data_IF_167133679356
#
_entry.id   IF_167133679356
#
_cell.length_a   1.000
_cell.length_b   1.000
_cell.length_c   1.000
_cell.angle_alpha   90.00
_cell.angle_beta   90.00
_cell.angle_gamma   90.00
#
_symmetry.space_group_name_H-M   'P 1'
#
loop_
_entity.id
_entity.type
_entity.pdbx_description
1 polymer ?
#
# COMPACT_ATOMS: atom_id res chain seq x y z
N UNK A 1 -21.17 -22.45 36.15
CA UNK A 1 -21.28 -21.34 35.57
C UNK A 1 -20.49 -21.50 34.41
N UNK A 2 -20.02 -22.08 33.38
CA UNK A 2 -19.14 -22.06 32.46
C UNK A 2 -20.06 -21.14 31.15
N UNK A 3 -18.41 -20.00 31.26
CA UNK A 3 -18.72 -18.86 30.38
C UNK A 3 -18.06 -19.73 28.92
N UNK A 4 -19.12 -20.02 27.76
CA UNK A 4 -18.92 -19.98 26.71
C UNK A 4 -18.51 -19.15 26.26
N UNK A 5 -17.28 -18.97 25.33
CA UNK A 5 -17.09 -17.94 24.56
C UNK A 5 -17.20 -18.80 22.99
N UNK A 6 -18.50 -18.70 22.63
CA UNK A 6 -18.20 -18.99 20.64
C UNK A 6 -17.44 -18.08 20.33
N UNK A 7 -16.32 -18.07 20.00
CA UNK A 7 -16.02 -17.60 18.63
C UNK A 7 -16.49 -17.90 17.71
N UNK A 8 -17.86 -17.30 17.12
CA UNK A 8 -18.36 -17.81 15.94
C UNK A 8 -18.85 -16.49 15.54
N UNK A 9 -18.52 -15.79 14.59
CA UNK A 9 -19.23 -14.73 13.93
C UNK A 9 -17.98 -13.43 13.79
N UNK A 10 -17.64 -13.01 12.73
CA UNK A 10 -17.20 -11.86 12.21
C UNK A 10 -17.48 -10.70 13.07
N UNK A 11 -17.14 -10.34 14.06
CA UNK A 11 -17.72 -9.03 15.25
C UNK A 11 -16.46 -8.04 14.63
N UNK A 12 -16.74 -7.24 13.95
CA UNK A 12 -17.01 -5.25 13.87
C UNK A 12 -15.29 -4.62 15.02
N UNK A 13 -14.63 -4.91 14.56
CA UNK A 13 -12.97 -4.50 14.99
C UNK A 13 -13.00 -3.03 15.87
N UNK A 14 -13.74 -2.59 16.64
CA UNK A 14 -13.61 -1.48 17.09
C UNK A 14 -12.38 -1.37 18.50
N UNK A 15 -11.12 -1.37 18.10
CA UNK A 15 -10.15 -1.61 19.07
C UNK A 15 -9.15 -0.57 18.98
N UNK A 16 -8.65 -0.37 20.42
CA UNK A 16 -8.22 1.64 20.61
C UNK A 16 -6.83 1.88 20.16
N UNK A 17 -6.98 3.39 19.79
CA UNK A 17 -5.80 4.17 19.70
C UNK A 17 -4.78 4.19 20.41
N UNK A 18 -3.57 3.55 20.00
CA UNK A 18 -2.50 3.80 20.56
C UNK A 18 -2.15 5.22 20.54
N UNK A 19 -1.94 6.36 21.54
CA UNK A 19 -1.53 7.39 21.78
C UNK A 19 0.28 7.44 21.67
N UNK A 20 0.73 8.41 20.78
CA UNK A 20 2.02 8.80 20.44
C UNK A 20 2.75 9.44 21.52
N UNK A 21 3.75 8.77 21.32
CA UNK A 21 5.15 8.95 22.45
C UNK A 21 6.13 9.90 21.91
N UNK A 22 6.45 10.95 22.20
CA UNK A 22 6.60 11.85 21.74
C UNK A 22 8.20 12.00 21.63
N UNK A 23 8.99 12.24 20.81
CA UNK A 23 10.92 12.39 20.67
C UNK A 23 10.96 13.54 20.60
N UNK A 24 11.71 13.87 21.41
CA UNK A 24 12.10 15.53 21.12
C UNK A 24 13.53 15.66 20.75
N UNK A 25 12.80 16.39 19.53
CA UNK A 25 14.37 16.86 18.61
C UNK A 25 14.83 18.07 19.10
N UNK A 26 16.36 18.13 19.50
CA UNK A 26 17.29 18.86 19.63
C UNK A 26 17.96 19.57 18.61
N UNK A 27 17.51 20.71 18.26
CA UNK A 27 17.92 21.60 17.29
C UNK A 27 19.43 22.25 18.05
N UNK A 28 20.24 21.96 17.38
CA UNK A 28 21.67 22.66 17.31
C UNK A 28 21.91 23.58 16.81
N UNK A 29 22.04 24.64 16.73
CA UNK A 29 22.08 25.76 15.53
C UNK A 29 23.80 26.49 15.35
N UNK A 30 23.37 26.84 14.64
CA UNK A 30 25.08 27.62 13.66
C UNK A 30 26.64 27.38 13.96
N UNK A 31 27.08 28.07 12.58
CA UNK A 31 26.93 29.47 12.28
C UNK A 31 27.19 29.92 11.09
N UNK A 32 26.27 30.63 10.59
CA UNK A 32 26.56 31.69 9.32
C UNK A 32 27.77 32.41 8.98
N UNK A 33 28.55 32.00 7.99
CA UNK A 33 29.15 32.86 7.40
C UNK A 33 28.90 33.79 6.27
N UNK A 34 28.96 34.94 5.74
CA UNK A 34 28.52 36.63 5.30
C UNK A 34 29.55 36.07 4.13
N UNK A 35 29.00 36.53 2.88
CA UNK A 35 29.87 37.69 2.01
C UNK A 35 30.37 36.92 0.74
N UNK A 36 29.88 37.75 -0.36
CA UNK A 36 29.85 38.26 -1.68
C UNK A 36 29.25 39.23 -2.40
N UNK A 37 29.12 40.41 -2.15
CA UNK A 37 28.63 40.97 -3.06
C UNK A 37 29.55 41.13 -4.52
N UNK A 38 28.79 41.02 -5.39
CA UNK A 38 28.83 41.69 -7.18
C UNK A 38 27.89 42.28 -7.76
N UNK A 39 28.04 43.09 -8.07
CA UNK A 39 27.49 44.07 -9.54
C UNK A 39 27.86 43.42 -10.77
N UNK A 40 25.98 43.26 -11.16
CA UNK A 40 26.11 42.59 -12.65
C UNK A 40 27.30 42.86 -13.89
N UNK A 41 27.08 42.51 -15.22
CA UNK A 41 27.88 42.65 -16.47
C UNK A 41 27.68 41.33 -17.24
N UNK A 42 27.10 41.08 -18.02
CA UNK A 42 27.34 40.30 -19.31
C UNK A 42 27.45 38.76 -19.09
N UNK A 43 26.37 38.00 -19.88
CA UNK A 43 26.44 36.68 -19.95
C UNK A 43 28.34 35.98 -20.34
N UNK A 44 28.83 35.45 -19.29
CA UNK A 44 30.08 34.99 -19.82
C UNK A 44 29.82 33.33 -19.70
N UNK A 45 29.78 33.15 -20.95
CA UNK A 45 30.15 31.43 -21.27
C UNK A 45 30.67 30.70 -20.10
N UNK A 46 30.07 30.35 -19.43
CA UNK A 46 30.93 29.29 -18.29
C UNK A 46 31.32 28.52 -18.78
N UNK A 47 32.40 28.20 -17.96
CA UNK A 47 33.50 26.89 -18.54
C UNK A 47 32.83 25.80 -17.72
N UNK A 48 32.75 24.88 -18.78
CA UNK A 48 31.46 23.30 -18.68
C UNK A 48 32.29 22.52 -17.46
N UNK A 49 32.01 21.99 -16.33
CA UNK A 49 32.08 21.73 -15.27
C UNK A 49 32.33 22.69 -13.89
N UNK A 50 32.02 24.52 -14.03
CA UNK A 50 31.56 25.17 -13.30
C UNK A 50 30.64 24.80 -12.15
N UNK A 51 30.17 24.97 -11.27
CA UNK A 51 29.22 24.80 -10.37
C UNK A 51 28.19 25.66 -10.59
N UNK A 52 28.27 26.70 -11.38
CA UNK A 52 27.60 27.90 -12.02
C UNK A 52 26.61 27.37 -13.33
N UNK A 53 27.01 26.50 -13.74
CA UNK A 53 27.04 25.65 -15.56
C UNK A 53 25.83 24.26 -15.34
N UNK A 54 25.47 24.30 -14.48
CA UNK A 54 24.53 23.08 -14.44
C UNK A 54 25.16 22.03 -15.41
N UNK A 55 26.20 21.67 -15.69
CA UNK A 55 26.99 20.64 -16.97
C UNK A 55 27.74 20.14 -15.97
N UNK A 56 27.88 18.48 -15.79
CA UNK A 56 29.23 17.73 -15.62
C UNK A 56 30.42 18.18 -16.21
N UNK A 57 31.65 17.15 -16.38
CA UNK A 57 33.19 17.26 -16.59
C UNK A 57 33.18 17.00 -18.02
N UNK A 58 32.31 16.52 -18.22
CA UNK A 58 32.52 16.35 -20.26
C UNK A 58 31.01 17.42 -20.55
N UNK A 59 30.42 18.36 -19.80
CA UNK A 59 29.72 19.38 -20.68
C UNK A 59 28.41 18.47 -20.95
N UNK A 60 27.68 17.79 -20.09
CA UNK A 60 26.57 16.99 -20.35
C UNK A 60 25.95 17.73 -19.29
N UNK A 61 24.92 18.63 -19.76
CA UNK A 61 23.53 19.27 -18.99
C UNK A 61 23.21 18.07 -17.83
N UNK A 62 22.77 18.17 -16.11
CA UNK A 62 22.86 17.38 -15.36
C UNK A 62 21.32 17.12 -15.68
N UNK A 63 20.67 16.15 -14.98
CA UNK A 63 19.39 15.74 -14.67
C UNK A 63 18.81 17.00 -14.60
N UNK A 64 17.93 17.05 -15.75
CA UNK A 64 16.24 18.79 -15.06
C UNK A 64 16.92 19.50 -16.20
N UNK A 65 17.85 19.42 -16.76
CA UNK A 65 18.34 20.69 -17.43
C UNK A 65 18.93 20.51 -19.10
N UNK A 66 18.31 21.67 -19.86
CA UNK A 66 18.47 21.27 -21.42
C UNK A 66 19.92 22.00 -21.55
N UNK A 67 19.71 22.60 -23.13
CA UNK A 67 21.06 23.19 -24.24
C UNK A 67 20.35 24.37 -23.93
N UNK A 68 20.83 25.09 -23.35
CA UNK A 68 19.88 27.55 -23.82
C UNK A 68 20.00 27.16 -25.17
N UNK A 69 21.07 27.03 -26.02
CA UNK A 69 21.22 27.33 -27.29
C UNK A 69 21.66 26.13 -27.95
N UNK A 70 20.83 25.53 -28.57
CA UNK A 70 21.25 24.02 -29.06
C UNK A 70 21.36 24.75 -30.41
N UNK A 71 22.88 24.29 -31.02
CA UNK A 71 23.35 24.48 -32.15
C UNK A 71 24.59 25.59 -32.25
N UNK A 72 24.58 26.26 -30.83
CA UNK A 72 25.83 26.49 -30.85
C UNK A 72 26.75 26.02 -29.91
N UNK A 73 28.07 26.49 -30.07
CA UNK A 73 29.08 25.96 -29.26
C UNK A 73 29.18 26.40 -27.59
N UNK A 74 27.65 26.81 -26.88
CA UNK A 74 27.70 27.66 -26.31
C UNK A 74 27.47 26.15 -25.20
N UNK A 75 28.03 26.47 -23.87
CA UNK A 75 27.98 24.97 -22.67
C UNK A 75 26.70 25.22 -21.80
N UNK A 76 26.55 26.18 -21.96
CA UNK A 76 25.73 26.98 -20.58
C UNK A 76 24.09 25.73 -20.50
N UNK A 77 23.74 25.15 -19.37
CA UNK A 77 22.68 24.49 -19.14
C UNK A 77 21.47 25.17 -18.54
N UNK A 78 20.18 25.34 -18.92
CA UNK A 78 19.24 26.07 -18.20
C UNK A 78 18.27 25.28 -18.01
N UNK A 79 17.35 25.19 -16.67
CA UNK A 79 16.17 24.76 -16.70
C UNK A 79 15.30 24.06 -18.03
N UNK A 80 14.74 22.77 -18.09
CA UNK A 80 14.43 22.99 -19.06
C UNK A 80 12.76 23.82 -19.04
N UNK A 81 12.78 24.54 -20.06
CA UNK A 81 11.85 25.47 -20.11
C UNK A 81 9.98 24.58 -20.46
N UNK A 82 9.81 24.57 -19.75
CA UNK A 82 8.69 24.03 -19.07
C UNK A 82 7.75 24.32 -20.28
N UNK A 83 7.63 23.75 -21.63
CA UNK A 83 7.48 23.72 -23.15
C UNK A 83 6.19 23.23 -23.70
N UNK A 84 5.27 23.53 -22.33
CA UNK A 84 3.50 22.91 -22.90
C UNK A 84 2.47 23.74 -20.97
N UNK A 85 1.76 24.62 -20.95
CA UNK A 85 0.46 24.99 -20.90
C UNK A 85 -0.06 23.68 -19.66
N UNK A 86 0.73 22.65 -19.18
CA UNK A 86 0.25 21.96 -18.28
C UNK A 86 -1.07 21.01 -18.73
N UNK A 87 -1.68 21.08 -19.93
CA UNK A 87 -2.50 19.87 -20.01
C UNK A 87 -2.54 19.35 -21.61
N UNK A 88 -2.23 18.43 -21.03
CA UNK A 88 -2.34 16.92 -21.80
C UNK A 88 -3.59 17.45 -23.30
N UNK A 89 -3.05 17.29 -24.81
CA UNK A 89 -4.24 18.23 -25.50
C UNK A 89 -5.28 17.21 -25.97
N UNK A 90 -5.31 15.81 -25.48
CA UNK A 90 -6.73 14.92 -25.49
C UNK A 90 -7.48 14.68 -24.16
N UNK A 91 -8.55 14.70 -24.57
CA UNK A 91 -9.58 14.25 -23.31
C UNK A 91 -9.34 13.40 -22.69
N UNK A 92 -8.68 11.80 -23.41
CA UNK A 92 -8.74 10.61 -22.61
C UNK A 92 -7.04 10.81 -22.14
N UNK A 93 -6.50 11.89 -22.28
CA UNK A 93 -5.18 11.91 -21.70
C UNK A 93 -5.03 12.75 -20.16
N UNK A 94 -4.25 12.10 -19.08
CA UNK A 94 -3.83 13.17 -18.18
C UNK A 94 -2.04 13.23 -18.30
N UNK A 95 -1.42 14.20 -17.28
CA UNK A 95 -0.45 14.47 -17.00
C UNK A 95 -0.40 13.77 -15.77
N UNK A 96 1.30 13.46 -15.72
CA UNK A 96 1.95 12.91 -14.34
C UNK A 96 3.39 13.05 -14.85
N UNK A 97 4.15 14.08 -13.62
CA UNK A 97 5.83 14.25 -13.87
C UNK A 97 5.84 15.07 -14.96
N UNK A 98 5.13 15.63 -15.40
CA UNK A 98 5.60 16.62 -16.74
C UNK A 98 5.23 15.62 -17.78
N UNK A 99 4.76 14.65 -18.04
CA UNK A 99 4.55 13.93 -19.45
C UNK A 99 3.05 13.58 -19.38
N UNK A 100 2.40 13.14 -20.64
CA UNK A 100 1.32 13.31 -20.28
C UNK A 100 0.73 11.44 -21.14
N UNK A 101 -0.09 10.86 -20.63
CA UNK A 101 -0.32 9.11 -20.36
C UNK A 101 -1.66 9.23 -20.89
N UNK A 102 -1.90 8.22 -21.46
CA UNK A 102 -3.76 7.73 -21.68
C UNK A 102 -4.46 6.80 -20.48
N UNK A 103 -5.67 7.57 -20.29
CA UNK A 103 -6.42 6.55 -19.23
C UNK A 103 -6.89 5.89 -19.33
N UNK A 104 -7.34 5.06 -18.39
CA UNK A 104 -7.33 3.34 -18.55
C UNK A 104 -8.80 2.72 -19.68
N UNK A 105 -8.15 1.97 -20.32
CA UNK A 105 -8.88 1.78 -22.01
C UNK A 105 -8.68 2.47 -23.09
N UNK A 106 -7.71 3.05 -22.85
CA UNK A 106 -7.14 3.89 -23.62
C UNK A 106 -5.51 3.90 -24.21
N UNK A 107 -4.86 3.77 -25.18
CA UNK A 107 -3.58 3.55 -25.79
C UNK A 107 -3.12 5.04 -26.65
N UNK A 108 -2.06 5.05 -27.34
CA UNK A 108 -1.66 5.52 -28.21
C UNK A 108 -2.11 5.43 -29.38
N UNK A 109 -2.68 6.41 -30.26
CA UNK A 109 -3.40 6.18 -31.35
C UNK A 109 -2.16 6.04 -32.65
N UNK A 110 -0.60 6.54 -32.02
CA UNK A 110 0.03 6.41 -32.90
C UNK A 110 1.17 6.35 -32.43
N UNK A 111 1.39 5.32 -31.82
CA UNK A 111 3.10 4.58 -30.75
C UNK A 111 4.11 4.76 -31.32
N UNK A 112 4.44 4.86 -32.66
CA UNK A 112 5.74 5.33 -33.68
C UNK A 112 5.94 6.45 -34.17
N UNK A 113 4.76 7.53 -33.03
CA UNK A 113 5.21 8.80 -33.29
C UNK A 113 4.83 9.65 -31.51
N UNK A 114 6.44 10.33 -31.11
CA UNK A 114 6.41 10.43 -29.89
C UNK A 114 5.64 11.85 -29.51
N UNK A 115 5.66 12.54 -31.09
CA UNK A 115 4.91 13.82 -31.14
C UNK A 115 3.02 13.85 -30.86
N UNK A 116 2.77 12.45 -31.06
CA UNK A 116 1.13 12.02 -30.94
C UNK A 116 0.69 11.64 -29.82
N UNK A 117 0.33 13.30 -28.96
CA UNK A 117 -0.51 12.62 -27.76
C UNK A 117 -2.13 12.55 -28.00
N UNK A 118 -2.63 11.75 -28.81
CA UNK A 118 -3.94 11.51 -29.10
C UNK A 118 -4.05 9.75 -28.60
N UNK A 119 -5.21 9.83 -27.64
CA UNK A 119 -5.10 8.39 -27.20
C UNK A 119 -6.87 8.19 -27.73
N UNK A 120 -6.77 6.87 -28.16
CA UNK A 120 -7.48 5.62 -28.52
C UNK A 120 -8.44 4.83 -27.67
N UNK A 121 -9.07 4.34 -27.87
CA UNK A 121 -10.04 3.03 -27.04
C UNK A 121 -8.51 2.11 -27.39
N UNK A 122 -8.61 1.37 -26.65
CA UNK A 122 -7.05 0.16 -26.67
C UNK A 122 -8.00 -0.93 -27.10
N UNK A 123 -8.03 -1.53 -28.29
CA UNK A 123 -8.56 -2.97 -29.22
C UNK A 123 -8.18 -3.89 -27.95
N UNK A 124 -7.24 -4.06 -27.17
CA UNK A 124 -6.93 -5.20 -26.53
C UNK A 124 -7.77 -4.83 -25.21
N UNK A 125 -8.32 -4.17 -24.69
CA UNK A 125 -9.32 -3.58 -23.62
C UNK A 125 -10.47 -3.14 -24.19
N UNK A 126 -11.00 -4.70 -25.02
CA UNK A 126 -12.87 -4.64 -24.58
C UNK A 126 -13.59 -5.19 -23.80
N UNK A 127 -14.85 -3.90 -23.64
CA UNK A 127 -15.53 -3.91 -22.47
C UNK A 127 -15.62 -5.45 -22.32
N UNK A 128 -15.71 -5.84 -21.25
CA UNK A 128 -16.06 -7.43 -20.96
C UNK A 128 -17.74 -7.23 -20.03
N UNK A 129 -18.43 -7.73 -20.69
CA UNK A 129 -19.77 -8.30 -20.01
C UNK A 129 -19.52 -9.48 -20.13
N UNK A 130 -19.90 -10.31 -19.21
CA UNK A 130 -19.14 -11.99 -18.93
C UNK A 130 -19.80 -12.98 -19.71
N UNK A 131 -18.73 -13.88 -20.18
CA UNK A 131 -19.16 -15.39 -20.60
C UNK A 131 -17.60 -16.21 -20.57
N UNK A 132 -17.69 -17.60 -20.11
CA UNK A 132 -16.39 -18.07 -19.97
C UNK A 132 -15.71 -18.20 -21.16
N UNK A 133 -14.71 -18.95 -20.60
CA UNK A 133 -13.50 -20.11 -21.25
C UNK A 133 -12.28 -19.79 -21.55
N UNK A 134 -11.25 -20.02 -20.91
CA UNK A 134 -10.05 -20.63 -21.26
C UNK A 134 -8.94 -20.15 -22.26
N UNK A 135 -7.65 -20.51 -21.51
CA UNK A 135 -6.16 -20.55 -21.97
C UNK A 135 -5.78 -19.76 -22.18
N UNK A 136 -4.60 -19.63 -22.37
CA UNK A 136 -3.08 -20.29 -21.68
C UNK A 136 -2.07 -19.23 -21.13
N UNK A 137 -2.14 -18.70 -19.98
CA UNK A 137 -0.62 -18.13 -19.84
C UNK A 137 -0.39 -18.84 -18.20
N UNK A 138 1.18 -19.62 -18.17
CA UNK A 138 1.53 -20.31 -17.00
C UNK A 138 2.43 -19.46 -15.94
N UNK A 139 1.17 -18.25 -15.23
CA UNK A 139 2.11 -17.71 -14.20
C UNK A 139 0.78 -18.01 -13.02
N UNK A 140 0.73 -18.46 -12.13
CA UNK A 140 -0.29 -18.65 -11.33
C UNK A 140 -0.06 -17.07 -10.58
N UNK A 141 -1.38 -16.89 -10.40
CA UNK A 141 -1.91 -15.93 -9.18
C UNK A 141 -2.59 -16.78 -8.04
N UNK A 142 -2.10 -17.05 -7.15
CA UNK A 142 -2.70 -17.71 -6.02
C UNK A 142 -3.75 -17.21 -5.35
N UNK A 143 -4.20 -15.96 -6.02
CA UNK A 143 -5.46 -15.41 -5.44
C UNK A 143 -7.00 -15.89 -5.90
N UNK A 144 -7.45 -17.41 -5.20
CA UNK A 144 -8.36 -17.83 -4.90
C UNK A 144 -9.44 -17.22 -4.22
N UNK A 145 -9.19 -15.96 -3.74
CA UNK A 145 -10.35 -15.52 -2.71
C UNK A 145 -11.35 -14.93 -3.93
N UNK A 146 -12.68 -15.17 -2.83
CA UNK A 146 -13.76 -14.63 -3.47
C UNK A 146 -14.15 -13.20 -3.65
N UNK A 147 -14.23 -12.32 -4.68
CA UNK A 147 -13.91 -11.50 -4.82
C UNK A 147 -15.14 -10.65 -4.10
N UNK A 148 -14.86 -9.58 -2.87
CA UNK A 148 -15.99 -9.07 -2.34
C UNK A 148 -16.96 -8.35 -3.66
N UNK A 149 -18.41 -8.62 -3.74
CA UNK A 149 -19.37 -7.87 -4.65
C UNK A 149 -18.88 -6.10 -4.47
N UNK A 150 -18.95 -5.72 -3.23
CA UNK A 150 -18.67 -4.23 -2.78
C UNK A 150 -17.50 -3.41 -2.60
N UNK A 151 -16.52 -4.60 -3.04
CA UNK A 151 -15.21 -4.10 -3.32
C UNK A 151 -15.29 -2.91 -4.28
N UNK A 152 -14.58 -1.54 -4.28
CA UNK A 152 -14.74 -0.50 -4.66
C UNK A 152 -12.92 -0.08 -5.70
N UNK A 153 -12.92 0.27 -7.07
CA UNK A 153 -11.99 0.62 -7.94
C UNK A 153 -11.89 2.26 -7.25
N UNK A 154 -10.43 2.60 -6.70
CA UNK A 154 -9.75 3.69 -6.63
C UNK A 154 -11.00 4.65 -7.64
N UNK A 155 -10.87 5.61 -7.46
CA UNK A 155 -11.08 6.67 -8.28
C UNK A 155 -10.37 7.18 -8.95
N UNK A 156 -10.58 7.91 -10.46
CA UNK A 156 -9.73 7.85 -11.61
C UNK A 156 -8.37 8.88 -10.92
N UNK A 157 -8.16 9.51 -10.17
CA UNK A 157 -7.35 10.29 -9.48
C UNK A 157 -7.69 10.45 -7.73
N UNK A 158 -6.12 11.31 -7.51
CA UNK A 158 -6.22 11.39 -5.57
C UNK A 158 -5.53 12.88 -5.70
N UNK A 159 -6.11 13.52 -4.59
CA UNK A 159 -5.13 14.59 -3.99
C UNK A 159 -4.14 14.13 -2.76
N UNK A 160 -3.23 14.21 -2.76
CA UNK A 160 -2.19 13.58 -1.62
C UNK A 160 -2.19 14.85 -0.37
N UNK A 161 -3.03 15.85 -0.26
CA UNK A 161 -3.46 16.53 0.44
C UNK A 161 -4.48 16.09 1.67
N UNK A 162 -5.42 15.66 0.73
CA UNK A 162 -6.46 15.06 1.41
C UNK A 162 -6.68 13.54 1.39
N UNK A 163 -6.19 12.58 0.36
CA UNK A 163 -6.26 11.55 0.44
C UNK A 163 -4.83 10.75 0.06
N UNK A 164 -4.52 10.44 1.23
CA UNK A 164 -3.05 9.86 1.00
C UNK A 164 -2.96 8.34 1.24
N UNK A 165 -4.60 8.14 1.09
CA UNK A 165 -4.23 6.13 1.09
C UNK A 165 -5.74 5.75 0.73
N UNK A 166 -5.56 4.85 0.05
CA UNK A 166 -6.70 3.99 -0.53
C UNK A 166 -7.03 2.17 -0.31
N UNK A 167 -8.36 1.78 0.13
CA UNK A 167 -8.50 0.89 0.40
C UNK A 167 -9.57 0.26 -0.36
N UNK A 168 -10.15 -0.92 -1.29
CA UNK A 168 -10.49 -1.48 -2.34
C UNK A 168 -12.02 -1.83 -1.23
N UNK A 169 -11.37 -2.27 -0.55
CA UNK A 169 -12.47 -3.37 0.61
C UNK A 169 -12.98 -2.26 1.27
N UNK A 170 -14.52 -2.03 1.71
CA UNK A 170 -15.22 -1.64 2.86
C UNK A 170 -14.78 -2.47 3.94
N UNK A 171 -15.36 -2.25 4.79
CA UNK A 171 -16.00 -2.91 6.59
C UNK A 171 -16.51 -4.55 6.09
N UNK A 172 -17.66 -4.44 5.53
CA UNK A 172 -18.38 -5.28 5.13
C UNK A 172 -17.77 -6.64 4.21
N UNK A 173 -16.61 -6.26 3.84
CA UNK A 173 -16.00 -7.37 3.12
C UNK A 173 -14.87 -7.92 3.67
N UNK A 174 -13.96 -7.28 4.82
CA UNK A 174 -13.05 -7.45 5.34
C UNK A 174 -11.73 -7.62 4.25
N UNK A 175 -10.60 -7.72 5.11
CA UNK A 175 -9.74 -7.44 4.70
C UNK A 175 -9.01 -8.60 3.00
N UNK A 176 -9.83 -9.72 3.14
CA UNK A 176 -9.74 -10.49 2.09
C UNK A 176 -10.03 -10.13 0.60
N UNK A 177 -8.39 -10.16 -0.26
CA UNK A 177 -8.37 -9.85 -1.66
C UNK A 177 -8.47 -7.96 -1.94
N UNK A 178 -8.46 -7.52 -0.40
CA UNK A 178 -8.46 -5.87 -0.20
C UNK A 178 -7.01 -5.39 -0.79
N UNK A 179 -7.37 -4.41 -2.02
CA UNK A 179 -6.18 -3.46 -2.47
C UNK A 179 -5.25 -2.42 -1.61
N UNK A 180 -4.60 -2.42 -1.14
CA UNK A 180 -4.27 -1.02 -0.72
C UNK A 180 -3.38 0.24 -1.61
N UNK A 181 -3.77 1.27 -1.94
CA UNK A 181 -3.02 2.21 -2.82
C UNK A 181 -2.74 3.38 -1.96
N UNK A 182 -1.90 4.33 -2.09
CA UNK A 182 -1.07 5.37 -1.73
C UNK A 182 -0.91 6.19 -2.98
N UNK A 183 -1.67 7.69 -2.26
CA UNK A 183 -1.76 8.43 -3.78
C UNK A 183 -0.35 8.86 -3.99
N UNK A 184 0.30 9.29 -5.04
CA UNK A 184 1.80 9.37 -5.77
C UNK A 184 1.47 10.72 -6.86
N UNK A 185 1.65 11.88 -6.95
CA UNK A 185 1.72 12.76 -7.75
C UNK A 185 0.35 12.91 -8.37
N UNK A 186 -1.21 13.15 -7.66
CA UNK A 186 -2.20 12.35 -8.27
C UNK A 186 -3.22 11.29 -8.82
N UNK A 187 -2.05 9.76 -8.31
CA UNK A 187 -2.30 8.83 -9.10
C UNK A 187 -2.40 7.84 -8.19
N UNK A 188 -3.64 7.29 -8.05
CA UNK A 188 -3.44 5.66 -6.90
C UNK A 188 -2.20 4.80 -7.58
N UNK A 189 -1.32 4.41 -6.68
CA UNK A 189 -0.28 3.33 -6.95
C UNK A 189 -0.61 2.51 -5.85
N UNK A 190 -0.27 0.72 -6.40
CA UNK A 190 -0.56 0.06 -5.56
C UNK A 190 0.17 -0.03 -4.05
N UNK A 191 0.19 -0.23 -2.94
CA UNK A 191 1.44 -0.46 -2.06
C UNK A 191 1.24 -1.87 -2.08
N UNK A 192 2.26 -2.38 -2.25
CA UNK A 192 2.60 -3.59 -2.20
C UNK A 192 3.57 -3.81 -1.39
N UNK A 193 3.75 -3.48 -0.20
CA UNK A 193 5.05 -3.52 0.92
C UNK A 193 4.10 -4.05 2.51
N UNK A 194 2.62 -4.07 2.02
CA UNK A 194 2.14 -4.26 2.68
C UNK A 194 2.45 -5.46 3.96
N UNK A 195 2.93 -6.62 3.48
CA UNK A 195 3.30 -7.98 4.40
C UNK A 195 4.54 -7.30 4.67
N UNK A 196 5.57 -6.41 4.28
CA UNK A 196 6.55 -6.06 5.40
C UNK A 196 6.49 -5.50 6.41
N UNK A 197 4.99 -4.05 5.90
CA UNK A 197 4.44 -3.60 7.28
C UNK A 197 4.52 -4.59 8.33
N UNK A 198 3.72 -5.70 7.88
CA UNK A 198 3.05 -6.55 9.26
C UNK A 198 4.27 -7.47 9.72
N UNK A 199 5.25 -8.08 8.86
CA UNK A 199 6.28 -8.42 9.27
C UNK A 199 7.44 -7.37 10.41
N UNK A 200 7.33 -6.40 10.32
CA UNK A 200 8.41 -4.84 10.68
C UNK A 200 7.25 -5.16 12.25
N UNK A 201 5.68 -5.57 12.06
CA UNK A 201 5.12 -5.78 13.63
C UNK A 201 4.61 -6.57 14.42
N UNK A 202 5.29 -8.02 13.42
CA UNK A 202 5.84 -9.06 14.18
C UNK A 202 4.78 -10.29 13.84
N UNK A 203 4.43 -9.90 12.74
CA UNK A 203 3.08 -10.82 11.80
C UNK A 203 4.11 -11.76 11.22
N UNK A 204 3.58 -12.67 10.19
CA UNK A 204 4.16 -13.29 9.14
C UNK A 204 3.49 -12.69 7.84
N UNK A 205 1.97 -12.21 7.33
CA UNK A 205 1.60 -11.47 6.31
C UNK A 205 0.69 -10.56 6.93
N UNK A 206 0.34 -10.15 5.83
CA UNK A 206 -1.13 -9.21 5.66
C UNK A 206 -2.25 -10.21 4.68
N UNK A 207 -3.57 -9.87 5.23
CA UNK A 207 -4.44 -10.40 4.64
C UNK A 207 -4.85 -9.68 3.35
N UNK A 208 -4.92 -8.16 3.81
CA UNK A 208 -5.48 -7.05 3.20
C UNK A 208 -5.64 -5.53 4.09
N UNK A 209 -6.56 -4.95 3.05
CA UNK A 209 -6.60 -3.63 3.75
C UNK A 209 -8.38 -3.85 3.81
N UNK A 210 -8.61 -2.93 4.68
CA UNK A 210 -10.06 -2.74 5.45
C UNK A 210 -10.62 -1.45 5.34
N UNK A 211 -11.22 -0.30 5.02
CA UNK A 211 -11.78 0.62 4.61
C UNK A 211 -13.33 0.83 5.80
N UNK A 212 -13.18 1.45 7.31
CA UNK A 212 -14.59 1.34 7.37
C UNK A 212 -15.47 2.76 7.95
N UNK A 213 -14.69 3.33 6.82
CA UNK A 213 -15.34 4.54 6.48
C UNK A 213 -14.97 5.73 7.11
N UNK A 214 -14.21 5.50 8.40
CA UNK A 214 -13.46 6.01 9.18
C UNK A 214 -11.95 6.04 8.93
N UNK A 215 -11.42 5.50 8.74
CA UNK A 215 -9.77 5.07 8.83
C UNK A 215 -9.61 3.39 7.55
N UNK A 216 -8.30 3.75 7.15
CA UNK A 216 -7.92 2.15 6.25
C UNK A 216 -7.22 1.42 7.87
N UNK A 217 -7.44 0.44 7.51
CA UNK A 217 -6.23 -0.24 8.20
C UNK A 217 -5.53 -1.65 7.38
N UNK A 218 -4.52 -2.58 7.96
CA UNK A 218 -4.22 -3.57 7.19
C UNK A 218 -4.76 -4.58 7.99
N UNK A 219 -5.41 -5.54 7.77
CA UNK A 219 -5.55 -6.90 8.96
C UNK A 219 -4.00 -8.03 8.56
N UNK A 220 -3.12 -7.55 9.62
CA UNK A 220 -2.27 -9.26 9.61
C UNK A 220 -2.34 -9.93 10.39
N UNK A 221 -1.63 -10.78 9.95
CA UNK A 221 -1.66 -12.36 10.10
C UNK A 221 -0.29 -13.30 10.59
N UNK A 222 -0.63 -14.11 11.46
CA UNK A 222 0.54 -15.27 11.80
C UNK A 222 0.38 -16.66 11.20
N UNK A 223 1.34 -17.13 10.91
CA UNK A 223 1.50 -18.37 10.42
C UNK A 223 1.52 -18.29 8.82
N UNK A 224 1.46 -19.66 7.87
CA UNK A 224 1.82 -19.92 6.68
C UNK A 224 1.90 -19.14 5.74
N UNK A 225 0.23 -18.21 5.72
CA UNK A 225 -0.52 -17.79 4.71
C UNK A 225 -0.97 -18.11 3.57
N UNK A 226 -0.58 -19.03 3.59
CA UNK A 226 -0.77 -19.81 2.23
C UNK A 226 -2.55 -20.30 1.76
N UNK A 227 -2.47 -20.21 0.99
CA UNK A 227 -3.95 -20.06 0.46
C UNK A 227 -4.66 -21.79 0.34
N UNK A 228 -6.36 -20.76 1.40
CA UNK A 228 -7.05 -22.03 2.16
C UNK A 228 -8.40 -22.01 1.42
N UNK A 229 -9.20 -22.89 1.83
CA UNK A 229 -10.76 -23.12 1.44
C UNK A 229 -11.34 -23.62 2.58
N UNK A 230 -12.27 -23.21 3.36
CA UNK A 230 -13.41 -23.92 4.24
C UNK A 230 -12.49 -25.07 4.96
N UNK A 231 -11.39 -25.08 5.47
CA UNK A 231 -10.67 -26.10 6.56
C UNK A 231 -11.03 -25.93 7.50
N UNK A 232 -11.30 -27.07 8.46
CA UNK A 232 -11.92 -26.41 10.27
C UNK A 232 -10.65 -26.70 10.84
N UNK A 233 -10.81 -25.61 11.94
CA UNK A 233 -9.88 -24.96 12.35
C UNK A 233 -9.33 -26.36 13.38
N UNK A 234 -8.66 -26.31 13.70
CA UNK A 234 -7.63 -27.56 14.31
C UNK A 234 -6.50 -26.87 15.78
N UNK A 235 -6.04 -27.44 16.71
CA UNK A 235 -5.32 -27.16 17.44
C UNK A 235 -3.80 -28.02 16.75
N UNK A 236 -2.53 -27.35 16.29
CA UNK A 236 -1.30 -27.46 16.13
C UNK A 236 -0.83 -28.67 17.37
N UNK A 237 -1.00 -27.86 17.77
CA UNK A 237 -0.24 -27.99 19.62
C UNK A 237 -1.79 -27.58 20.80
N UNK A 238 -1.02 -27.77 22.33
CA UNK A 238 -1.57 -27.75 23.19
C UNK A 238 -1.96 -26.17 23.21
N UNK A 239 -1.18 -24.98 22.54
CA UNK A 239 -1.32 -23.70 22.55
C UNK A 239 -1.71 -23.00 21.63
N UNK A 240 -1.40 -23.71 20.38
CA UNK A 240 -1.36 -22.89 18.54
C UNK A 240 -2.84 -23.08 18.05
N UNK A 241 -3.32 -22.81 17.98
CA UNK A 241 -4.51 -22.50 17.16
C UNK A 241 -4.22 -22.24 15.70
N UNK A 242 -4.70 -23.39 14.49
CA UNK A 242 -4.39 -22.96 13.38
C UNK A 242 -5.69 -23.40 12.61
N UNK A 243 -6.14 -21.81 11.68
CA UNK A 243 -7.67 -21.85 10.30
C UNK A 243 -7.63 -21.59 9.76
N UNK A 244 -8.55 -21.49 8.51
CA UNK A 244 -8.29 -20.80 7.89
C UNK A 244 -9.57 -19.63 7.86
N UNK A 245 -8.59 -18.39 7.79
CA UNK A 245 -8.91 -17.46 8.06
C UNK A 245 -8.89 -15.97 6.74
N UNK A 246 -10.00 -15.61 6.05
CA UNK A 246 -10.18 -14.57 4.79
C UNK A 246 -9.06 -15.20 3.57
N UNK A 247 -9.32 -16.96 3.48
CA UNK A 247 -9.06 -17.33 2.36
C UNK A 247 -6.81 -17.83 2.43
N UNK A 248 -6.17 -17.48 3.63
CA UNK A 248 -5.44 -17.78 3.99
C UNK A 248 -4.99 -18.86 5.45
N UNK A 249 -4.16 -19.47 5.18
CA UNK A 249 -4.00 -20.18 6.25
C UNK A 249 -3.20 -19.52 7.70
N UNK A 250 -3.88 -19.18 8.80
CA UNK A 250 -3.51 -18.79 9.98
C UNK A 250 -3.34 -19.49 11.14
N UNK A 251 -2.33 -18.80 12.06
CA UNK A 251 -2.24 -19.34 13.20
C UNK A 251 -2.74 -18.61 14.37
N UNK A 252 -2.76 -18.72 15.37
CA UNK A 252 -2.98 -18.13 16.38
C UNK A 252 -2.23 -18.64 18.53
N UNK A 253 -1.28 -18.14 18.29
CA UNK A 253 -1.05 -18.54 20.26
C UNK A 253 -2.46 -17.67 20.99
N UNK A 254 -2.78 -19.48 21.11
CA UNK A 254 -3.99 -18.95 22.26
C UNK A 254 -3.70 -18.35 24.05
N UNK A 255 -1.96 -18.47 24.22
CA UNK A 255 -1.80 -17.83 25.00
C UNK A 255 -1.35 -16.41 25.37
N UNK A 256 -1.04 -16.23 24.18
CA UNK A 256 -0.78 -14.56 23.47
C UNK A 256 -2.78 -13.78 23.56
N UNK A 257 -3.41 -14.16 23.51
CA UNK A 257 -4.26 -14.09 22.33
C UNK A 257 -5.40 -13.71 24.00
N UNK A 258 -5.39 -15.07 24.99
CA UNK A 258 -6.15 -15.03 25.77
C UNK A 258 -5.56 -13.63 27.09
N UNK A 259 -3.84 -13.81 27.01
CA UNK A 259 -3.32 -12.81 28.17
C UNK A 259 -2.99 -11.46 27.83
N UNK A 260 -2.62 -11.47 26.63
CA UNK A 260 -1.92 -10.20 25.98
C UNK A 260 -2.80 -9.13 25.49
N UNK A 261 -4.18 -9.87 24.21
CA UNK A 261 -4.91 -9.53 23.88
C UNK A 261 -6.45 -9.14 24.15
N UNK A 262 -6.74 -10.76 24.71
CA UNK A 262 -8.27 -10.51 25.66
C UNK A 262 -9.10 -11.25 24.25
N UNK A 263 -10.35 -11.44 24.86
CA UNK A 263 -11.71 -11.43 24.25
C UNK A 263 -12.49 -10.44 23.07
N UNK A 264 -13.30 -10.47 23.12
CA UNK A 264 -14.07 -8.57 21.84
C UNK A 264 -14.09 -7.67 23.21
N UNK A 265 -13.88 -7.98 24.22
CA UNK A 265 -14.38 -7.10 25.14
C UNK A 265 -13.24 -6.40 25.74
N UNK A 266 -11.86 -6.55 25.13
CA UNK A 266 -10.40 -6.28 25.84
C UNK A 266 -10.58 -7.40 27.13
N UNK A 267 -11.08 -8.09 27.73
CA UNK A 267 -11.06 -8.49 28.70
C UNK A 267 -9.73 -9.69 28.38
N UNK A 268 -8.21 -10.06 29.19
CA UNK A 268 -7.73 -10.26 29.18
C UNK A 268 -7.63 -11.84 30.00
N UNK A 269 -6.96 -12.90 30.36
CA UNK A 269 -6.86 -13.94 31.27
C UNK A 269 -5.51 -14.14 31.62
N UNK A 270 -5.60 -15.54 32.69
CA UNK A 270 -4.47 -15.60 32.85
C UNK A 270 -3.85 -16.92 32.19
N UNK A 271 -4.68 -17.43 31.44
CA UNK A 271 -4.33 -18.24 30.79
C UNK A 271 -5.08 -18.23 29.39
N UNK A 272 -4.27 -19.15 28.51
CA UNK A 272 -4.70 -19.52 27.04
C UNK A 272 -4.38 -20.87 26.41
N UNK A 273 -5.30 -21.59 26.14
CA UNK A 273 -4.49 -23.30 25.38
C UNK A 273 -5.67 -23.57 24.57
N UNK A 274 -5.12 -23.91 23.10
CA UNK A 274 -5.85 -24.79 21.81
C UNK A 274 -6.79 -26.03 22.59
N UNK A 275 -8.47 -25.87 22.36
CA UNK A 275 -9.04 -26.73 23.20
C UNK A 275 -9.94 -27.36 21.91
N UNK A 276 -10.53 -28.35 22.33
CA UNK A 276 -11.69 -28.65 20.94
C UNK A 276 -12.90 -28.57 21.79
N UNK A 277 -13.44 -27.66 21.62
CA UNK A 277 -14.80 -27.60 22.54
C UNK A 277 -16.34 -28.08 21.23
N UNK A 278 -16.92 -29.18 21.77
CA UNK A 278 -17.96 -28.94 20.82
C UNK A 278 -17.97 -29.66 19.31
N UNK A 279 -16.57 -30.15 19.51
CA UNK A 279 -15.90 -30.66 17.97
C UNK A 279 -15.17 -29.51 17.25
N UNK A 280 -14.89 -28.67 17.84
CA UNK A 280 -14.75 -27.47 17.12
C UNK A 280 -13.22 -26.88 17.62
N UNK A 281 -11.96 -26.64 17.13
CA UNK A 281 -11.07 -26.10 17.86
C UNK A 281 -11.09 -24.51 18.00
N UNK A 282 -10.39 -24.09 19.81
CA UNK A 282 -11.09 -22.77 19.98
C UNK A 282 -9.85 -22.49 21.03
N UNK A 283 -9.46 -20.91 21.24
CA UNK A 283 -8.55 -20.94 21.72
C UNK A 283 -9.50 -20.72 23.36
N UNK A 284 -9.11 -21.37 24.21
CA UNK A 284 -9.87 -21.43 25.70
C UNK A 284 -9.19 -20.50 26.71
N UNK A 285 -9.64 -19.52 27.20
CA UNK A 285 -9.41 -18.85 27.66
C UNK A 285 -9.75 -19.18 29.09
N UNK A 286 -9.08 -19.22 30.65
CA UNK A 286 -9.46 -18.87 31.45
C UNK A 286 -8.26 -18.19 33.13
N UNK A 287 -9.29 -18.04 33.74
CA UNK A 287 -8.48 -17.17 34.90
C UNK A 287 -7.69 -18.49 36.08
N UNK A 288 -6.84 -18.02 37.21
CA UNK A 288 -6.33 -18.43 37.65
C UNK A 288 -7.29 -19.08 38.54
N UNK A 289 -7.47 -20.65 39.32
CA UNK A 289 -8.32 -20.84 40.43
C UNK A 289 -9.79 -21.59 40.00
N UNK A 290 -10.20 -21.08 38.35
CA UNK A 290 -11.01 -21.28 37.54
C UNK A 290 -11.36 -23.18 37.62
N UNK A 291 -12.38 -23.74 37.55
CA UNK A 291 -12.19 -25.36 37.38
C UNK A 291 -12.20 -25.48 36.06
N UNK A 292 -11.24 -26.37 36.18
CA UNK A 292 -10.96 -26.94 34.61
C UNK A 292 -9.03 -25.48 33.79
N UNK A 293 -8.86 -24.85 34.74
CA UNK A 293 -7.75 -24.10 34.61
C UNK A 293 -6.74 -24.58 35.14
N UNK A 294 -5.66 -24.83 34.17
CA UNK A 294 -4.24 -25.31 34.05
C UNK A 294 -3.83 -24.35 35.79
N UNK A 295 -3.04 -24.87 36.25
CA UNK A 295 -2.48 -24.26 37.69
C UNK A 295 -0.70 -24.31 37.60
#
# INVERSE_FOLDING_TARGET
MLVSAALAGCGDSSEPILTDGGATQTTTAAPSTDGASSTGGTAGSHACGSLLANNDADCVCNPGFERCEPGTNDTDCCAEEDTGDGECPDPNSSQANGQCFCNVGYTWCNPDDPGDLSCCVDPDQTTTTPTEATSDATGEPTSGGEVCPDALDPPPSCDADSESFYCTNPSSCGPQGGVHYVCEGGVWVEDTSLDQTCQLDGYDFAYGCVDDGGSIYVECGSGSGAACSGEAPSCQDANTWAGCKWGKTSEVDCFVACTEIGDDMGATYDHGACEVQDGEAVCACCDAGDPGCPV
#
